data_IF_993050597727
#
_entry.id   IF_993050597727
#
_cell.length_a   1.000
_cell.length_b   1.000
_cell.length_c   1.000
_cell.angle_alpha   90.00
_cell.angle_beta   90.00
_cell.angle_gamma   90.00
#
_symmetry.space_group_name_H-M   'P 1'
#
loop_
_entity.id
_entity.type
_entity.pdbx_description
1 polymer ?
#
# COMPACT_ATOMS: atom_id res chain seq x y z
N UNK A 1 -21.13 9.71 -31.18
CA UNK A 1 -20.35 10.34 -30.31
C UNK A 1 -19.21 9.65 -29.74
N UNK A 2 -18.76 10.79 -29.47
CA UNK A 2 -17.24 11.31 -29.07
C UNK A 2 -17.01 10.67 -27.31
N UNK A 3 -16.47 9.53 -27.50
CA UNK A 3 -16.20 9.70 -25.65
C UNK A 3 -14.35 10.06 -25.23
N UNK A 4 -14.55 10.29 -23.62
CA UNK A 4 -13.72 11.21 -23.59
C UNK A 4 -12.11 10.14 -23.35
N UNK A 5 -12.42 8.95 -23.10
CA UNK A 5 -11.25 8.40 -23.30
C UNK A 5 -11.07 8.18 -25.01
N UNK A 6 -11.70 8.21 -25.98
CA UNK A 6 -11.13 7.83 -27.17
C UNK A 6 -9.72 8.70 -27.85
N UNK A 7 -9.00 7.98 -28.69
CA UNK A 7 -8.10 8.87 -29.29
C UNK A 7 -8.51 8.69 -30.66
N UNK A 8 -9.15 9.91 -31.44
CA UNK A 8 -9.61 10.08 -32.39
C UNK A 8 -7.98 10.09 -33.58
N UNK A 9 -8.30 9.13 -35.13
CA UNK A 9 -7.08 9.16 -35.80
C UNK A 9 -7.79 9.31 -37.09
N UNK A 10 -7.02 9.52 -38.45
CA UNK A 10 -6.71 9.60 -39.45
C UNK A 10 -7.59 10.48 -40.05
N UNK A 11 -8.18 11.63 -39.26
CA UNK A 11 -9.13 12.61 -39.63
C UNK A 11 -8.37 14.05 -39.35
N UNK A 12 -8.59 15.00 -40.27
CA UNK A 12 -7.89 16.54 -39.81
C UNK A 12 -8.40 16.85 -39.07
N UNK A 13 -10.01 17.16 -39.11
CA UNK A 13 -10.78 18.15 -37.71
C UNK A 13 -12.16 17.43 -37.77
N UNK A 14 -12.68 17.36 -36.51
CA UNK A 14 -14.13 17.36 -36.29
C UNK A 14 -14.84 18.62 -36.06
N UNK A 15 -16.15 18.55 -36.36
CA UNK A 15 -17.07 19.66 -35.22
C UNK A 15 -17.29 19.16 -34.35
N UNK A 16 -18.14 19.27 -32.99
CA UNK A 16 -18.57 18.55 -32.37
C UNK A 16 -19.35 19.53 -31.10
N UNK A 17 -20.49 19.25 -30.40
CA UNK A 17 -20.85 19.69 -29.55
C UNK A 17 -20.72 18.96 -27.79
N UNK A 18 -20.32 19.66 -27.17
CA UNK A 18 -20.00 19.01 -25.93
C UNK A 18 -21.38 19.02 -25.05
N UNK A 19 -21.95 17.95 -25.05
CA UNK A 19 -22.86 17.40 -24.38
C UNK A 19 -23.01 17.14 -22.46
N UNK A 20 -21.74 15.98 -22.66
CA UNK A 20 -20.87 15.90 -21.05
C UNK A 20 -19.67 16.49 -20.57
N UNK A 21 -19.40 16.85 -19.85
CA UNK A 21 -18.26 17.67 -19.05
C UNK A 21 -17.90 16.75 -17.16
N UNK A 22 -16.69 16.57 -17.09
CA UNK A 22 -15.90 15.97 -15.84
C UNK A 22 -16.71 14.87 -15.28
N UNK A 23 -17.17 15.08 -14.38
CA UNK A 23 -18.24 13.74 -13.90
C UNK A 23 -18.98 12.81 -13.96
N UNK A 24 -19.84 13.78 -15.36
CA UNK A 24 -20.76 13.35 -16.02
C UNK A 24 -20.32 12.49 -17.46
N UNK A 25 -18.88 12.54 -17.82
CA UNK A 25 -18.48 11.26 -18.94
C UNK A 25 -18.64 10.41 -18.36
N UNK A 26 -18.94 9.42 -19.19
CA UNK A 26 -19.43 7.86 -19.04
C UNK A 26 -18.08 7.08 -18.37
N UNK A 27 -16.83 7.83 -18.82
CA UNK A 27 -15.41 6.56 -18.36
C UNK A 27 -15.90 7.41 -16.62
N UNK A 28 -15.94 8.61 -16.26
CA UNK A 28 -16.09 8.69 -14.73
C UNK A 28 -17.17 8.68 -13.91
N UNK A 29 -17.94 8.25 -14.44
CA UNK A 29 -19.66 7.62 -13.75
C UNK A 29 -19.55 6.10 -13.40
N UNK A 30 -18.31 5.40 -14.31
CA UNK A 30 -17.57 3.90 -14.33
C UNK A 30 -16.50 4.12 -13.45
N UNK A 31 -15.81 5.09 -13.63
CA UNK A 31 -14.56 5.44 -12.04
C UNK A 31 -15.00 5.25 -10.84
N UNK A 32 -14.52 4.13 -10.01
CA UNK A 32 -14.67 4.23 -8.43
C UNK A 32 -14.02 5.40 -8.01
N UNK A 33 -14.15 5.98 -6.98
CA UNK A 33 -13.55 6.94 -5.96
C UNK A 33 -12.34 5.66 -5.38
N UNK A 34 -11.15 6.76 -5.84
CA UNK A 34 -9.91 6.44 -5.07
C UNK A 34 -10.39 6.02 -3.62
N UNK A 35 -10.08 4.98 -3.30
CA UNK A 35 -10.24 4.63 -2.08
C UNK A 35 -8.78 4.66 -1.05
N UNK A 36 -8.71 4.66 0.30
CA UNK A 36 -6.97 4.82 0.99
C UNK A 36 -6.74 2.88 0.68
N UNK A 37 -5.63 2.50 0.14
CA UNK A 37 -5.65 1.26 0.00
C UNK A 37 -5.28 1.35 1.69
N UNK A 38 -5.22 0.23 2.85
CA UNK A 38 -4.23 -0.11 3.85
C UNK A 38 -3.54 -1.29 3.43
N UNK A 39 -2.53 -1.64 3.51
CA UNK A 39 -1.71 -3.29 3.77
C UNK A 39 -2.33 -4.49 4.89
N UNK A 40 -2.03 -5.57 4.14
CA UNK A 40 -2.29 -6.81 5.53
C UNK A 40 -1.64 -6.55 6.92
N UNK A 41 -0.09 -6.24 6.24
CA UNK A 41 0.84 -6.12 7.64
C UNK A 41 0.61 -4.84 8.27
N UNK A 42 0.08 -3.54 7.71
CA UNK A 42 -0.14 -2.87 8.65
C UNK A 42 -1.62 -3.00 9.26
N UNK A 43 -2.51 -3.71 8.74
CA UNK A 43 -3.72 -4.12 9.99
C UNK A 43 -3.00 -5.03 11.28
N UNK A 44 -2.40 -5.91 10.35
CA UNK A 44 -1.71 -6.80 11.80
C UNK A 44 -1.07 -5.99 13.19
N UNK A 45 0.10 -5.18 12.52
CA UNK A 45 0.75 -4.56 13.27
C UNK A 45 -0.03 -3.64 14.31
N UNK A 46 -1.74 -2.90 13.92
CA UNK A 46 -2.89 -2.64 14.50
C UNK A 46 -3.68 -3.17 15.52
N UNK A 47 -3.53 -4.56 15.14
CA UNK A 47 -4.21 -5.51 15.83
C UNK A 47 -3.51 -5.96 17.00
N UNK A 48 -2.30 -5.77 17.21
CA UNK A 48 -1.04 -6.76 17.94
C UNK A 48 -0.65 -5.25 18.90
N UNK A 49 -0.87 -3.45 18.27
CA UNK A 49 -0.94 -2.75 19.18
C UNK A 49 -1.88 -2.47 20.15
N UNK A 50 -3.01 -2.98 19.71
CA UNK A 50 -4.52 -2.81 20.62
C UNK A 50 -4.41 -4.10 21.68
N UNK A 51 -3.81 -5.39 21.04
CA UNK A 51 -3.47 -6.27 22.80
C UNK A 51 -2.53 -5.53 23.43
N UNK A 52 -1.41 -5.02 22.99
CA UNK A 52 -0.13 -4.51 23.88
C UNK A 52 -1.23 -3.59 24.62
N UNK A 53 -1.83 -2.41 24.51
CA UNK A 53 -2.47 -1.31 24.97
C UNK A 53 -3.60 -2.29 26.46
N UNK A 54 -4.24 -3.74 25.75
CA UNK A 54 -4.85 -4.20 26.38
C UNK A 54 -4.25 -4.56 27.56
N UNK A 55 -3.50 -5.33 27.04
CA UNK A 55 -2.21 -6.17 28.17
C UNK A 55 -1.71 -5.30 28.79
N UNK A 56 -1.39 -3.90 28.78
CA UNK A 56 -1.04 -3.09 29.33
C UNK A 56 -1.69 -2.10 30.68
N UNK A 57 -2.74 -1.91 30.28
CA UNK A 57 -4.17 -1.77 30.82
C UNK A 57 -3.70 -2.99 32.22
N UNK A 58 -4.60 -3.92 31.48
CA UNK A 58 -4.80 -4.97 32.55
C UNK A 58 -3.09 -4.94 33.49
N UNK A 59 -1.92 -4.63 33.36
CA UNK A 59 -0.67 -4.66 34.28
C UNK A 59 -1.29 -3.66 35.13
N UNK A 60 -1.33 -2.44 34.31
CA UNK A 60 -1.64 -1.23 35.11
C UNK A 60 -3.00 -1.20 36.61
N UNK A 61 -3.78 -1.88 36.29
CA UNK A 61 -4.98 -1.85 37.08
C UNK A 61 -4.87 -2.94 37.65
N UNK A 62 -4.06 -4.44 37.69
CA UNK A 62 -3.39 -5.38 38.43
C UNK A 62 -2.20 -4.96 39.73
N UNK A 63 -1.43 -3.95 39.44
CA UNK A 63 -0.14 -3.16 40.07
C UNK A 63 -1.02 -2.43 40.95
N UNK A 64 -1.94 -1.08 40.20
CA UNK A 64 -2.77 -0.64 41.33
C UNK A 64 -3.43 -1.44 42.44
N UNK A 65 -4.04 -2.53 41.70
CA UNK A 65 -4.76 -3.39 43.00
C UNK A 65 -4.04 -4.01 44.09
N UNK A 66 -2.92 -4.49 43.28
CA UNK A 66 -1.88 -4.85 44.35
C UNK A 66 -1.15 -4.20 45.48
N UNK A 67 -1.13 -2.78 45.05
CA UNK A 67 -0.63 -1.62 45.65
C UNK A 67 -2.03 -1.49 47.24
N UNK A 68 -2.99 -1.30 46.30
CA UNK A 68 -4.16 -0.61 46.94
C UNK A 68 -4.45 -1.78 48.72
N UNK A 69 -3.88 -3.54 48.47
CA UNK A 69 -3.91 -3.96 49.69
C UNK A 69 -2.81 -4.06 50.12
N UNK A 70 -1.40 -4.12 49.59
CA UNK A 70 0.19 -3.66 50.47
C UNK A 70 -1.15 -3.20 51.45
N UNK A 71 -1.20 -1.36 50.93
CA UNK A 71 -1.64 -0.07 51.52
C UNK A 71 -2.35 -0.62 52.65
N UNK A 72 -3.48 -1.55 52.46
CA UNK A 72 -4.25 -1.97 53.44
C UNK A 72 -3.76 -2.52 54.67
N UNK A 73 -2.70 -3.62 54.28
CA UNK A 73 -2.29 -4.69 55.19
C UNK A 73 -1.36 -4.78 55.82
N UNK A 74 -0.23 -4.39 55.26
CA UNK A 74 1.29 -4.31 56.05
C UNK A 74 1.59 -2.66 55.86
N UNK A 75 1.09 -1.82 55.25
CA UNK A 75 1.54 -0.31 54.67
C UNK A 75 1.72 0.62 55.96
N UNK A 76 0.75 0.04 57.24
CA UNK A 76 1.24 1.00 58.72
C UNK A 76 2.27 0.35 59.41
N UNK A 77 3.05 -1.04 58.80
CA UNK A 77 4.04 -0.84 59.91
C UNK A 77 5.48 -0.23 59.40
N UNK A 78 4.90 0.57 58.14
CA UNK A 78 6.38 1.59 58.25
C UNK A 78 5.85 3.13 58.04
N UNK A 79 6.09 3.51 58.94
CA UNK A 79 5.71 4.87 60.09
C UNK A 79 6.46 6.06 59.03
N UNK A 80 7.53 5.58 58.37
CA UNK A 80 8.23 6.73 57.15
C UNK A 80 7.54 6.75 55.99
N UNK A 81 6.35 5.74 55.53
CA UNK A 81 6.32 5.90 54.25
C UNK A 81 4.39 6.90 54.45
N UNK A 82 4.23 6.86 55.33
CA UNK A 82 2.97 7.97 56.23
C UNK A 82 1.75 7.18 54.60
N UNK A 83 1.19 6.53 54.45
CA UNK A 83 0.42 6.33 53.43
C UNK A 83 -1.17 7.05 53.67
N UNK A 84 -1.09 7.71 52.86
CA UNK A 84 -2.46 8.36 52.78
C UNK A 84 -3.50 7.29 53.08
N UNK A 85 -4.77 7.47 53.52
CA UNK A 85 -6.39 6.88 53.34
C UNK A 85 -6.47 6.55 51.82
N UNK A 86 -6.49 5.22 51.18
CA UNK A 86 -7.00 5.11 49.74
C UNK A 86 -7.84 5.73 49.55
N UNK A 87 -8.82 6.91 49.07
CA UNK A 87 -9.93 7.58 48.41
C UNK A 87 -9.79 6.83 47.19
N UNK A 88 -10.75 6.75 45.99
CA UNK A 88 -11.11 6.06 45.13
C UNK A 88 -10.87 6.84 43.95
N UNK A 89 -10.60 8.35 44.33
CA UNK A 89 -9.11 9.28 43.03
C UNK A 89 -8.32 8.35 43.51
N UNK A 90 -7.58 8.46 44.76
CA UNK A 90 -6.27 7.59 44.83
C UNK A 90 -5.80 6.44 43.98
N UNK A 91 -6.63 5.31 43.95
CA UNK A 91 -6.93 4.53 43.12
C UNK A 91 -6.42 4.90 42.01
N UNK A 92 -6.69 5.57 41.29
CA UNK A 92 -6.95 6.04 39.55
C UNK A 92 -5.71 6.76 39.42
N UNK A 93 -5.34 7.86 40.74
CA UNK A 93 -3.72 8.30 40.67
C UNK A 93 -2.68 7.34 40.24
N UNK A 94 -3.35 5.80 40.95
CA UNK A 94 -1.98 4.83 41.11
C UNK A 94 -2.27 4.46 39.88
N UNK A 95 -3.16 3.83 39.53
CA UNK A 95 -3.22 3.07 38.18
C UNK A 95 -2.41 4.13 37.02
N UNK A 96 -2.73 5.45 37.07
CA UNK A 96 -1.97 6.72 35.39
C UNK A 96 -0.16 6.29 36.04
N UNK A 97 -0.18 6.42 37.60
CA UNK A 97 1.48 6.52 37.74
C UNK A 97 2.25 5.41 37.23
N UNK A 98 1.45 3.77 37.49
CA UNK A 98 1.80 2.68 36.58
C UNK A 98 1.68 3.05 34.81
N UNK A 99 0.82 3.42 34.68
CA UNK A 99 0.29 3.44 33.39
C UNK A 99 1.61 4.34 32.47
N UNK A 100 1.97 5.26 33.60
CA UNK A 100 3.31 6.30 33.01
C UNK A 100 4.68 5.42 33.26
N UNK A 101 4.78 4.34 34.41
CA UNK A 101 5.74 3.81 34.43
C UNK A 101 6.31 2.77 33.26
N UNK A 102 5.23 2.35 33.01
CA UNK A 102 5.26 0.78 31.89
C UNK A 102 4.74 2.01 30.50
N UNK A 103 4.73 3.07 30.28
CA UNK A 103 4.76 3.66 28.75
C UNK A 103 5.70 2.89 27.87
N UNK A 104 7.01 2.77 28.14
CA UNK A 104 7.82 2.22 27.04
C UNK A 104 7.31 0.49 26.77
N UNK A 105 6.42 0.33 27.24
CA UNK A 105 5.89 -1.11 26.40
C UNK A 105 5.19 -0.71 24.95
N UNK A 106 4.87 0.26 25.02
CA UNK A 106 4.05 1.14 23.67
C UNK A 106 5.32 1.31 23.08
N UNK A 107 5.49 0.69 21.57
CA UNK A 107 6.32 0.87 20.85
C UNK A 107 6.37 1.74 19.91
N UNK A 108 5.69 3.43 20.20
CA UNK A 108 6.06 4.38 19.15
C UNK A 108 6.86 4.47 18.34
N UNK A 109 8.28 3.91 18.26
CA UNK A 109 9.16 3.78 17.35
C UNK A 109 8.56 2.74 16.09
N UNK A 110 7.99 2.16 16.39
CA UNK A 110 7.78 0.58 15.44
C UNK A 110 7.05 1.59 13.95
N UNK A 111 5.74 2.16 13.80
CA UNK A 111 4.98 3.11 12.81
C UNK A 111 6.46 3.72 11.93
N UNK A 112 7.11 4.67 13.09
CA UNK A 112 8.76 5.37 12.24
C UNK A 112 9.52 4.42 11.48
N UNK A 113 9.89 3.56 12.60
CA UNK A 113 10.88 2.57 11.79
C UNK A 113 9.99 1.68 10.48
N UNK A 114 8.69 1.34 10.62
CA UNK A 114 8.27 0.76 9.46
C UNK A 114 8.10 1.45 8.42
N UNK A 115 8.14 3.06 8.13
CA UNK A 115 7.84 3.86 7.45
C UNK A 115 9.28 4.29 6.61
N UNK A 116 10.32 4.19 7.94
CA UNK A 116 11.70 4.15 7.17
C UNK A 116 11.88 3.38 6.40
N UNK A 117 11.70 2.14 6.53
CA UNK A 117 12.02 0.36 5.80
C UNK A 117 11.31 0.79 4.20
N UNK A 118 10.15 0.85 4.40
CA UNK A 118 9.34 1.25 3.52
C UNK A 118 10.12 2.14 2.50
N UNK A 119 10.41 3.55 3.00
CA UNK A 119 11.40 4.10 1.99
C UNK A 119 12.18 3.75 1.54
N UNK A 120 13.16 2.90 2.09
CA UNK A 120 14.39 2.08 1.81
C UNK A 120 14.10 1.20 0.43
N UNK A 121 12.99 0.51 0.90
CA UNK A 121 12.52 -0.35 -0.15
C UNK A 121 11.98 0.17 -1.28
N UNK A 122 11.53 1.54 -1.23
CA UNK A 122 10.73 2.18 -2.27
C UNK A 122 12.00 2.53 -2.83
N UNK A 123 13.36 3.27 -2.55
CA UNK A 123 14.38 3.71 -3.18
C UNK A 123 14.91 2.65 -3.97
N UNK A 124 15.26 1.68 -3.49
CA UNK A 124 15.75 0.32 -4.06
C UNK A 124 14.83 0.01 -5.20
N UNK A 125 13.96 -0.53 -5.58
CA UNK A 125 12.84 -0.53 -6.03
C UNK A 125 12.72 0.54 -7.63
N UNK A 126 12.95 2.03 -7.18
CA UNK A 126 13.16 2.64 -7.86
C UNK A 126 14.50 3.03 -8.82
N UNK A 127 15.39 2.39 -8.83
CA UNK A 127 16.87 2.44 -8.72
C UNK A 127 17.11 1.05 -9.25
N UNK A 128 16.00 0.13 -10.15
CA UNK A 128 16.57 -1.19 -10.14
C UNK A 128 16.63 -1.19 -11.95
N UNK A 129 17.97 -1.32 -12.64
CA UNK A 129 17.58 -1.94 -13.70
C UNK A 129 17.27 -2.38 -14.08
N UNK A 130 16.92 -3.51 -13.69
CA UNK A 130 16.08 -4.71 -13.92
C UNK A 130 14.46 -4.35 -14.76
N UNK A 131 14.12 -3.24 -14.16
CA UNK A 131 12.92 -3.11 -14.52
C UNK A 131 12.78 -1.87 -14.90
N UNK A 132 13.78 -1.34 -15.41
CA UNK A 132 13.67 0.06 -16.60
C UNK A 132 13.28 -0.38 -17.63
N UNK A 133 12.42 0.23 -18.41
CA UNK A 133 12.32 0.17 -20.30
C UNK A 133 12.51 1.12 -20.79
N UNK A 134 13.53 0.91 -21.88
CA UNK A 134 14.29 2.32 -22.75
C UNK A 134 12.94 2.02 -23.98
N UNK A 135 12.34 2.83 -24.72
CA UNK A 135 11.74 2.79 -26.19
C UNK A 135 12.60 3.47 -27.09
N UNK A 136 13.52 2.82 -27.33
CA UNK A 136 14.37 3.60 -28.24
C UNK A 136 14.17 4.60 -29.79
N UNK A 137 13.08 3.99 -29.96
CA UNK A 137 12.21 4.33 -31.09
C UNK A 137 11.84 5.56 -30.66
N UNK A 138 10.62 5.42 -29.34
CA UNK A 138 10.57 6.89 -29.16
C UNK A 138 11.62 7.76 -28.66
N UNK A 139 12.18 7.41 -27.86
CA UNK A 139 13.78 8.79 -27.37
C UNK A 139 14.26 8.78 -29.25
N UNK A 140 14.19 8.72 -29.63
CA UNK A 140 14.66 8.66 -30.95
C UNK A 140 14.05 9.83 -31.61
N UNK A 141 12.75 9.47 -31.89
CA UNK A 141 11.34 10.35 -32.23
C UNK A 141 11.14 11.85 -31.53
N UNK A 142 11.59 11.45 -30.09
CA UNK A 142 11.27 13.07 -29.29
C UNK A 142 12.32 13.78 -28.75
N UNK A 143 13.56 13.46 -29.11
CA UNK A 143 14.70 13.73 -28.93
C UNK A 143 15.26 13.65 -27.21
N UNK A 144 14.80 12.51 -26.23
CA UNK A 144 14.73 11.93 -25.30
C UNK A 144 14.10 12.95 -24.04
N UNK A 145 12.82 13.39 -24.65
CA UNK A 145 11.65 13.90 -24.08
C UNK A 145 10.98 13.05 -23.59
N UNK A 146 10.88 11.63 -24.13
CA UNK A 146 9.59 10.98 -24.01
C UNK A 146 11.07 9.50 -24.56
N UNK A 147 9.92 8.09 -23.62
CA UNK A 147 10.71 6.74 -24.29
C UNK A 147 11.30 6.18 -23.08
N UNK A 148 11.90 6.96 -22.12
CA UNK A 148 12.15 6.12 -20.56
C UNK A 148 10.98 6.03 -19.53
N UNK A 149 11.02 4.92 -19.23
CA UNK A 149 9.76 4.21 -18.29
C UNK A 149 10.47 3.37 -17.18
N UNK A 150 11.27 4.32 -16.04
CA UNK A 150 11.17 3.72 -14.92
C UNK A 150 10.26 2.90 -13.99
N UNK A 151 10.47 2.07 -13.06
CA UNK A 151 9.72 1.42 -12.51
C UNK A 151 9.41 2.49 -11.11
N UNK A 152 8.36 3.66 -11.22
CA UNK A 152 7.69 4.29 -10.10
C UNK A 152 6.91 3.84 -9.20
N UNK A 153 7.27 3.85 -7.95
CA UNK A 153 6.24 3.28 -6.31
C UNK A 153 5.53 4.47 -6.48
N UNK A 154 4.39 4.11 -6.54
CA UNK A 154 3.25 5.33 -6.15
C UNK A 154 2.79 5.28 -4.82
N UNK A 155 2.79 4.42 -4.16
CA UNK A 155 2.17 3.98 -3.00
C UNK A 155 3.16 3.20 -1.87
N UNK A 156 3.62 3.62 -1.37
CA UNK A 156 5.27 2.59 -0.88
C UNK A 156 4.36 1.77 0.73
N UNK A 157 3.28 2.21 1.33
CA UNK A 157 2.44 1.25 2.17
C UNK A 157 1.96 -0.05 1.74
N UNK A 158 2.25 -0.63 0.92
CA UNK A 158 1.37 -1.90 -0.37
C UNK A 158 3.19 -2.19 -0.99
N UNK A 159 4.15 -2.08 -0.70
CA UNK A 159 5.24 -2.37 -1.15
C UNK A 159 5.68 -4.24 -0.64
N UNK A 160 4.64 -4.26 0.47
CA UNK A 160 4.97 -5.30 1.39
C UNK A 160 4.08 -6.84 0.86
N UNK A 161 2.92 -5.73 0.28
CA UNK A 161 1.64 -6.79 -0.16
C UNK A 161 1.99 -7.56 -1.72
N UNK A 162 3.09 -6.90 -2.12
CA UNK A 162 3.80 -7.30 -3.37
C UNK A 162 3.92 -8.67 -3.20
N UNK A 163 4.41 -9.58 -2.33
CA UNK A 163 5.17 -10.80 -1.85
C UNK A 163 3.66 -11.45 -1.58
N UNK A 164 3.27 -11.16 -1.67
CA UNK A 164 1.71 -11.84 -1.15
C UNK A 164 0.59 -12.23 -1.53
N UNK A 165 1.05 -11.90 -3.26
CA UNK A 165 0.17 -11.53 -4.58
C UNK A 165 -0.14 -13.05 -4.77
N UNK A 166 -1.41 -13.52 -4.73
CA UNK A 166 -1.73 -15.39 -5.03
C UNK A 166 -2.21 -15.19 -6.93
N UNK A 167 -3.08 -14.21 -7.12
CA UNK A 167 -3.79 -13.82 -8.65
C UNK A 167 -3.45 -13.02 -9.09
N UNK A 168 -3.31 -12.71 -10.66
CA UNK A 168 -2.47 -11.69 -11.00
C UNK A 168 -3.73 -12.10 -12.29
N UNK A 169 -4.97 -10.60 -12.43
CA UNK A 169 -5.75 -9.83 -13.51
C UNK A 169 -4.82 -9.59 -14.34
N UNK A 170 -4.29 -9.81 -15.61
CA UNK A 170 -3.89 -9.11 -16.59
C UNK A 170 -4.85 -9.24 -17.82
N UNK A 171 -4.92 -7.68 -18.64
CA UNK A 171 -5.90 -7.76 -19.54
C UNK A 171 -5.16 -7.94 -20.78
N UNK A 172 -6.00 -8.28 -21.72
CA UNK A 172 -5.20 -8.61 -22.86
C UNK A 172 -4.64 -7.22 -23.69
N UNK A 173 -5.15 -6.41 -24.23
CA UNK A 173 -5.54 -5.67 -24.72
C UNK A 173 -4.32 -4.17 -24.29
N UNK A 174 -3.14 -4.19 -24.63
CA UNK A 174 -2.19 -3.13 -23.99
C UNK A 174 -1.80 -3.49 -23.08
N UNK A 175 -1.23 -4.59 -22.48
CA UNK A 175 -0.37 -5.56 -21.57
C UNK A 175 0.07 -6.59 -22.13
N UNK A 176 -0.68 -7.90 -22.28
CA UNK A 176 -0.19 -8.86 -22.68
C UNK A 176 0.30 -8.34 -24.47
N UNK A 177 -0.46 -8.03 -25.04
CA UNK A 177 0.03 -7.61 -26.39
C UNK A 177 -0.07 -6.22 -26.53
N UNK A 178 1.70 -6.35 -27.14
CA UNK A 178 1.66 -5.00 -28.03
C UNK A 178 1.15 -4.68 -29.14
N UNK A 179 0.41 -3.48 -28.97
CA UNK A 179 -0.71 -2.99 -30.20
C UNK A 179 0.35 -3.26 -31.98
N UNK A 180 1.06 -3.91 -32.25
CA UNK A 180 1.54 -4.46 -33.62
C UNK A 180 1.01 -5.70 -33.81
N UNK A 181 0.64 -5.53 -35.40
CA UNK A 181 -0.03 -7.10 -35.88
C UNK A 181 1.06 -7.21 -37.34
N UNK A 182 1.87 -8.14 -36.74
CA UNK A 182 2.64 -8.93 -38.02
C UNK A 182 2.26 -9.94 -38.38
N UNK A 183 1.95 -9.85 -40.00
CA UNK A 183 1.51 -10.62 -41.12
C UNK A 183 3.17 -12.02 -41.05
N UNK A 184 2.59 -13.49 -40.66
CA UNK A 184 3.36 -14.49 -40.23
C UNK A 184 3.66 -15.38 -41.39
N UNK A 185 2.25 -15.84 -41.32
CA UNK A 185 1.65 -17.07 -42.15
C UNK A 185 0.38 -16.69 -42.56
N UNK A 186 0.15 -17.62 -43.90
CA UNK A 186 -0.69 -17.89 -44.65
C UNK A 186 -1.23 -19.30 -45.25
N UNK A 187 -2.41 -20.56 -45.15
CA UNK A 187 -2.65 -21.00 -46.17
C UNK A 187 -3.36 -21.10 -46.92
N UNK A 188 -2.88 -21.45 -48.40
CA UNK A 188 -3.58 -21.05 -49.67
C UNK A 188 -3.55 -22.86 -50.12
N UNK A 189 -4.93 -23.01 -50.34
CA UNK A 189 -5.38 -24.38 -51.06
C UNK A 189 -4.47 -25.36 -49.96
N UNK A 190 -4.22 -25.25 -49.03
CA UNK A 190 -3.32 -26.55 -47.92
C UNK A 190 -2.34 -26.26 -48.15
N UNK A 191 -1.52 -25.47 -48.76
CA UNK A 191 -0.56 -25.54 -48.70
C UNK A 191 -0.02 -24.29 -47.65
N UNK A 192 0.58 -24.36 -46.69
CA UNK A 192 1.54 -23.52 -45.90
C UNK A 192 1.93 -22.73 -46.60
N UNK A 193 2.28 -21.03 -46.16
CA UNK A 193 2.93 -20.30 -46.90
C UNK A 193 3.36 -19.33 -45.62
N UNK A 194 5.14 -18.88 -45.34
CA UNK A 194 5.52 -18.21 -44.17
C UNK A 194 6.25 -18.99 -43.36
N UNK A 195 7.65 -18.57 -43.42
CA UNK A 195 8.57 -19.04 -42.20
C UNK A 195 8.66 -18.41 -41.05
N UNK A 196 9.43 -18.86 -40.03
CA UNK A 196 9.01 -18.48 -38.63
C UNK A 196 8.30 -19.52 -37.48
N UNK A 197 9.00 -19.08 -36.14
CA UNK A 197 9.20 -19.93 -35.08
C UNK A 197 8.70 -18.23 -34.38
N UNK A 198 7.60 -18.52 -33.48
CA UNK A 198 7.07 -17.44 -32.09
C UNK A 198 7.80 -18.75 -31.22
N UNK A 199 8.25 -17.36 -29.84
CA UNK A 199 8.23 -18.07 -28.83
C UNK A 199 7.11 -19.20 -28.38
N UNK A 200 6.33 -18.97 -28.43
CA UNK A 200 5.32 -19.87 -28.70
C UNK A 200 5.56 -21.25 -28.47
N UNK A 201 6.02 -21.64 -30.25
CA UNK A 201 6.61 -22.52 -30.74
C UNK A 201 8.27 -23.18 -30.57
N UNK A 202 8.74 -22.66 -29.41
CA UNK A 202 9.96 -22.90 -29.23
C UNK A 202 10.40 -23.74 -27.51
N UNK A 203 9.00 -23.94 -27.35
CA UNK A 203 8.76 -25.03 -26.32
C UNK A 203 8.15 -26.32 -26.30
#
# INVERSE_FOLDING_TARGET
TLLRGCVLRNVEHVYGLVIYTGDDTKVRVKSKAIRTKVGRVESEINRNMKLLMGALLLVCVTGAGMFAVFADGDGLLHTYMQPEPLSGVGIFEKVLTFFLLEAQFVPVSLYVSMRVVRLVQKFFLEKDLGMYFEDAAVVRATRGEEGEYPTQVRTMDLLDEIGQVTHIFSDKTGTLTGNYMEFRKVCVNGISYGLGTTQIGLD
#
